data_IF_562722758141
#
_entry.id   IF_562722758141
#
_cell.length_a   1.000
_cell.length_b   1.000
_cell.length_c   1.000
_cell.angle_alpha   90.00
_cell.angle_beta   90.00
_cell.angle_gamma   90.00
#
_symmetry.space_group_name_H-M   'P 1'
#
loop_
_entity.id
_entity.type
_entity.pdbx_description
1 polymer ?
#
# COMPACT_ATOMS: atom_id res chain seq x y z
N UNK A 1 -14.00 -32.36 -24.48
CA UNK A 1 -13.23 -33.05 -23.03
C UNK A 1 -13.61 -34.61 -22.82
N UNK A 2 -11.97 -35.21 -22.36
CA UNK A 2 -12.71 -36.29 -22.06
C UNK A 2 -13.06 -36.75 -20.71
N UNK A 3 -13.76 -37.96 -20.47
CA UNK A 3 -14.17 -38.10 -19.07
C UNK A 3 -13.04 -38.03 -17.63
N UNK A 4 -11.75 -38.00 -17.92
CA UNK A 4 -10.92 -38.44 -17.01
C UNK A 4 -10.66 -36.66 -16.87
N UNK A 5 -10.02 -36.15 -18.08
CA UNK A 5 -10.15 -34.99 -18.12
C UNK A 5 -10.92 -34.28 -17.09
N UNK A 6 -12.80 -34.67 -17.39
CA UNK A 6 -13.51 -34.12 -16.38
C UNK A 6 -13.28 -33.98 -15.07
N UNK A 7 -13.22 -35.27 -14.62
CA UNK A 7 -12.88 -35.80 -13.32
C UNK A 7 -11.36 -35.26 -12.48
N UNK A 8 -10.68 -35.18 -13.57
CA UNK A 8 -9.33 -34.57 -12.93
C UNK A 8 -9.58 -32.88 -12.67
N UNK A 9 -10.36 -31.78 -13.75
CA UNK A 9 -10.88 -30.79 -13.58
C UNK A 9 -11.81 -30.33 -12.34
N UNK A 10 -12.46 -31.30 -12.11
CA UNK A 10 -13.50 -31.23 -10.87
C UNK A 10 -12.31 -31.61 -9.61
N UNK A 11 -11.73 -32.40 -9.64
CA UNK A 11 -10.88 -32.91 -8.52
C UNK A 11 -9.86 -31.63 -7.87
N UNK A 12 -9.40 -31.04 -8.83
CA UNK A 12 -8.07 -29.76 -9.21
C UNK A 12 -9.20 -28.52 -8.33
N UNK A 13 -10.03 -28.60 -8.88
CA UNK A 13 -11.40 -27.44 -8.56
C UNK A 13 -12.12 -28.03 -6.87
N UNK A 14 -11.61 -28.88 -6.48
CA UNK A 14 -12.24 -29.67 -4.84
C UNK A 14 -14.06 -29.83 -5.51
N UNK A 15 -14.32 -29.94 -6.57
CA UNK A 15 -15.83 -29.94 -6.29
C UNK A 15 -15.88 -31.76 -6.72
N UNK A 16 -17.31 -32.08 -5.84
CA UNK A 16 -17.54 -33.56 -6.38
C UNK A 16 -18.72 -33.50 -7.66
N UNK A 17 -19.12 -34.75 -7.93
CA UNK A 17 -19.75 -34.49 -9.02
C UNK A 17 -21.19 -34.08 -8.87
N UNK A 18 -21.62 -34.75 -7.91
CA UNK A 18 -23.03 -34.27 -6.91
C UNK A 18 -23.02 -32.51 -6.44
N UNK A 19 -22.09 -32.37 -6.22
CA UNK A 19 -21.70 -30.75 -6.12
C UNK A 19 -21.80 -30.11 -7.36
N UNK A 20 -21.17 -30.41 -8.56
CA UNK A 20 -21.38 -30.06 -9.74
C UNK A 20 -22.77 -30.09 -10.22
N UNK A 21 -23.76 -31.21 -10.20
CA UNK A 21 -24.90 -31.19 -10.46
C UNK A 21 -25.78 -30.74 -10.03
N UNK A 22 -25.50 -30.34 -8.97
CA UNK A 22 -26.82 -29.15 -8.22
C UNK A 22 -26.28 -28.26 -8.82
N UNK A 23 -24.83 -27.49 -8.76
CA UNK A 23 -24.34 -26.27 -9.39
C UNK A 23 -25.22 -26.10 -11.26
N UNK A 24 -24.77 -26.62 -11.50
CA UNK A 24 -25.79 -26.90 -12.93
C UNK A 24 -26.84 -27.03 -13.35
N UNK A 25 -27.55 -27.19 -12.42
CA UNK A 25 -28.82 -27.46 -12.43
C UNK A 25 -29.52 -28.73 -13.19
N UNK A 26 -28.29 -30.06 -13.35
CA UNK A 26 -28.47 -31.13 -14.07
C UNK A 26 -29.28 -32.41 -13.10
N UNK A 27 -29.44 -33.30 -13.34
CA UNK A 27 -29.29 -34.97 -12.57
C UNK A 27 -28.37 -34.96 -11.86
N UNK A 28 -28.08 -35.82 -11.18
CA UNK A 28 -26.46 -36.54 -10.50
C UNK A 28 -26.47 -37.78 -11.81
N UNK A 29 -27.37 -38.52 -12.05
CA UNK A 29 -27.49 -39.68 -12.64
C UNK A 29 -27.21 -39.21 -14.37
N UNK A 30 -27.79 -37.62 -14.69
CA UNK A 30 -27.24 -37.49 -16.16
C UNK A 30 -25.72 -37.46 -16.02
N UNK A 31 -24.85 -36.72 -14.86
CA UNK A 31 -23.77 -36.29 -15.14
C UNK A 31 -22.50 -37.62 -14.74
N UNK A 32 -23.20 -38.65 -13.93
CA UNK A 32 -22.47 -39.74 -13.65
C UNK A 32 -22.34 -40.67 -14.93
N UNK A 33 -23.63 -40.66 -15.98
CA UNK A 33 -23.49 -41.28 -17.34
C UNK A 33 -22.61 -41.00 -18.15
N UNK A 34 -21.76 -39.75 -18.05
CA UNK A 34 -20.95 -39.43 -19.03
C UNK A 34 -19.71 -40.13 -19.20
N UNK A 35 -19.75 -40.91 -18.23
CA UNK A 35 -18.59 -42.11 -18.17
C UNK A 35 -19.07 -43.16 -19.95
N UNK A 36 -20.13 -43.12 -20.01
CA UNK A 36 -20.20 -44.28 -21.17
C UNK A 36 -20.91 -43.25 -22.18
N UNK A 37 -21.10 -42.00 -21.94
CA UNK A 37 -21.71 -41.13 -23.07
C UNK A 37 -20.70 -39.70 -23.44
N UNK A 38 -20.59 -39.25 -24.40
CA UNK A 38 -20.04 -37.76 -24.68
C UNK A 38 -20.77 -36.96 -23.49
N UNK A 39 -19.20 -36.16 -22.91
CA UNK A 39 -19.94 -34.86 -22.67
C UNK A 39 -19.90 -33.55 -23.03
N UNK A 40 -21.35 -33.10 -22.23
CA UNK A 40 -21.43 -31.48 -23.37
C UNK A 40 -20.42 -30.76 -23.05
N UNK A 41 -20.24 -30.11 -24.17
CA UNK A 41 -19.32 -29.28 -24.93
C UNK A 41 -19.49 -27.93 -24.12
N UNK A 42 -20.50 -27.40 -23.81
CA UNK A 42 -20.42 -26.40 -22.55
C UNK A 42 -19.63 -26.65 -21.30
N UNK A 43 -19.49 -27.92 -20.75
CA UNK A 43 -19.19 -28.32 -19.58
C UNK A 43 -17.54 -27.75 -19.62
N UNK A 44 -16.80 -27.53 -20.44
CA UNK A 44 -15.74 -27.18 -20.31
C UNK A 44 -15.36 -25.26 -19.78
N UNK A 45 -16.04 -24.65 -21.02
CA UNK A 45 -16.29 -23.34 -20.77
C UNK A 45 -16.58 -23.09 -18.97
N UNK A 46 -17.58 -23.90 -18.70
CA UNK A 46 -18.14 -23.77 -17.35
C UNK A 46 -17.09 -23.57 -16.24
N UNK A 47 -16.72 -24.84 -16.10
CA UNK A 47 -15.74 -25.32 -15.63
C UNK A 47 -14.20 -24.44 -15.60
N UNK A 48 -13.89 -24.02 -16.66
CA UNK A 48 -13.06 -23.14 -16.45
C UNK A 48 -13.82 -21.23 -15.77
N UNK A 49 -14.94 -21.03 -16.49
CA UNK A 49 -15.40 -19.93 -15.46
C UNK A 49 -15.67 -20.07 -14.13
N UNK A 50 -15.84 -21.26 -13.99
CA UNK A 50 -16.22 -21.51 -12.32
C UNK A 50 -14.76 -21.66 -11.44
N UNK A 51 -13.69 -21.53 -12.88
CA UNK A 51 -12.00 -21.65 -11.69
C UNK A 51 -11.42 -20.39 -11.47
N UNK A 52 -11.98 -19.56 -12.53
CA UNK A 52 -11.66 -18.03 -12.59
C UNK A 52 -12.71 -17.16 -11.25
N UNK A 53 -13.95 -17.61 -11.61
CA UNK A 53 -14.47 -17.16 -10.20
C UNK A 53 -14.36 -17.92 -8.84
N UNK A 54 -14.00 -18.73 -8.75
CA UNK A 54 -13.37 -19.28 -6.99
C UNK A 54 -12.00 -18.99 -7.00
N UNK A 55 -11.35 -18.65 -8.22
CA UNK A 55 -10.27 -18.13 -7.76
C UNK A 55 -10.22 -16.17 -7.16
N UNK A 56 -11.03 -15.70 -7.93
CA UNK A 56 -11.22 -14.14 -8.19
C UNK A 56 -11.94 -13.87 -6.59
N UNK A 57 -13.05 -15.12 -6.65
CA UNK A 57 -13.83 -14.68 -4.97
C UNK A 57 -12.95 -14.84 -4.34
N UNK A 58 -11.87 -15.79 -3.94
CA UNK A 58 -10.50 -15.68 -2.71
C UNK A 58 -10.05 -15.01 -2.92
N UNK A 59 -9.71 -14.11 -3.65
CA UNK A 59 -8.71 -13.25 -3.90
C UNK A 59 -9.24 -12.17 -3.76
N UNK A 60 -10.78 -11.63 -4.05
CA UNK A 60 -11.26 -10.63 -3.33
C UNK A 60 -11.56 -11.02 -1.67
N UNK A 61 -12.02 -12.14 -1.20
CA UNK A 61 -11.95 -11.92 0.11
C UNK A 61 -10.37 -11.58 1.30
N UNK A 62 -9.72 -12.66 0.62
CA UNK A 62 -8.36 -11.96 1.12
C UNK A 62 -7.91 -10.22 0.81
N UNK A 63 -8.03 -9.81 -0.33
CA UNK A 63 -7.85 -8.35 -0.18
C UNK A 63 -9.00 -7.52 0.98
N UNK A 64 -10.34 -7.69 1.12
CA UNK A 64 -11.19 -7.41 1.88
C UNK A 64 -10.24 -7.61 3.32
N UNK A 65 -9.84 -8.91 3.72
CA UNK A 65 -9.29 -8.96 4.69
C UNK A 65 -8.26 -8.40 5.39
N UNK A 66 -7.08 -8.68 4.09
CA UNK A 66 -5.96 -7.45 4.37
C UNK A 66 -6.61 -6.09 4.32
N UNK A 67 -7.40 -5.25 3.90
CA UNK A 67 -7.98 -3.98 4.29
C UNK A 67 -8.26 -3.85 4.91
N UNK A 68 -9.22 -4.69 5.90
CA UNK A 68 -9.39 -4.44 7.12
C UNK A 68 -8.24 -4.45 8.39
N UNK A 69 -7.43 -5.58 8.43
CA UNK A 69 -6.36 -5.94 9.18
C UNK A 69 -5.70 -4.46 8.66
N UNK A 70 -5.51 -3.99 7.92
CA UNK A 70 -4.35 -2.76 7.18
C UNK A 70 -5.02 -1.51 8.23
N UNK A 71 -6.33 -1.21 8.22
CA UNK A 71 -6.87 -0.54 8.06
C UNK A 71 -7.06 -0.43 9.89
N UNK A 72 -7.04 -1.32 10.95
CA UNK A 72 -6.36 -1.63 11.96
C UNK A 72 -5.17 -1.39 12.64
N UNK A 73 -4.53 -1.98 11.61
CA UNK A 73 -2.94 -1.08 11.66
C UNK A 73 -2.78 -0.12 11.85
N UNK A 74 -3.23 0.77 10.74
CA UNK A 74 -2.78 2.46 10.87
C UNK A 74 -4.06 3.14 12.14
N UNK A 75 -4.59 2.81 12.60
CA UNK A 75 -5.29 3.19 14.04
C UNK A 75 -4.44 2.94 14.92
N UNK A 76 -4.03 1.46 14.84
CA UNK A 76 -3.08 0.56 15.90
C UNK A 76 -1.96 1.75 16.53
N UNK A 77 -1.37 1.79 14.98
CA UNK A 77 0.13 2.90 15.01
C UNK A 77 0.12 3.99 15.39
N UNK A 78 -1.35 4.81 15.29
CA UNK A 78 -1.88 6.28 15.52
C UNK A 78 -1.95 5.87 17.26
N UNK A 79 -2.53 4.90 17.74
CA UNK A 79 -2.68 4.51 18.76
C UNK A 79 -1.27 4.62 19.93
N UNK A 80 -0.55 3.71 19.41
CA UNK A 80 1.00 3.74 20.12
C UNK A 80 1.42 4.58 20.14
N UNK A 81 1.74 5.83 18.69
CA UNK A 81 2.27 7.51 18.83
C UNK A 81 1.75 8.37 19.64
N UNK A 82 0.40 8.36 19.60
CA UNK A 82 -0.61 8.94 20.71
C UNK A 82 -0.10 8.62 22.41
N UNK A 83 -0.20 6.97 22.32
CA UNK A 83 0.08 6.44 23.99
C UNK A 83 1.63 6.64 24.09
N UNK A 84 2.65 7.43 23.77
CA UNK A 84 3.79 7.03 23.80
C UNK A 84 4.31 9.00 23.98
N UNK A 85 3.65 9.84 23.68
CA UNK A 85 3.51 11.02 23.75
C UNK A 85 4.19 12.24 22.96
N UNK A 86 4.21 11.54 21.50
CA UNK A 86 5.06 11.73 20.76
C UNK A 86 4.68 12.99 20.02
N UNK A 87 4.98 14.20 20.35
CA UNK A 87 4.05 15.60 20.24
C UNK A 87 5.28 16.71 19.64
N UNK A 88 6.68 16.28 19.62
CA UNK A 88 7.51 17.26 18.93
C UNK A 88 7.58 17.14 17.26
N UNK A 89 8.07 17.97 16.75
CA UNK A 89 8.19 17.97 15.06
C UNK A 89 8.59 16.75 14.66
N UNK A 90 9.81 16.42 15.08
CA UNK A 90 11.01 15.26 15.24
C UNK A 90 10.24 13.94 15.37
N UNK A 91 9.59 13.64 16.15
CA UNK A 91 9.07 12.32 16.99
C UNK A 91 8.38 11.35 15.95
N UNK A 92 8.90 10.29 15.84
CA UNK A 92 8.02 9.35 14.84
C UNK A 92 8.46 8.00 15.83
N UNK A 93 7.65 6.81 15.09
CA UNK A 93 7.91 5.62 15.27
C UNK A 93 8.64 5.25 14.05
N UNK A 94 9.19 4.15 14.60
CA UNK A 94 10.10 3.16 13.52
C UNK A 94 9.69 2.07 13.69
N UNK A 95 10.35 1.05 12.74
CA UNK A 95 10.02 0.04 12.43
C UNK A 95 11.34 -0.55 11.20
N UNK A 96 11.77 -1.36 11.89
CA UNK A 96 12.92 -1.90 11.16
C UNK A 96 13.69 -3.37 11.08
N UNK A 97 13.49 -4.12 10.12
CA UNK A 97 13.94 -4.91 9.62
C UNK A 97 14.64 -5.57 8.13
N UNK A 98 14.56 -6.72 8.21
CA UNK A 98 15.66 -6.71 6.69
C UNK A 98 14.66 -7.92 6.03
N UNK A 99 14.78 -7.37 4.73
CA UNK A 99 14.28 -7.91 3.76
C UNK A 99 14.74 -8.18 2.29
N UNK A 100 15.62 -10.00 2.51
CA UNK A 100 16.78 -10.31 1.87
C UNK A 100 17.88 -9.45 1.97
N UNK A 101 18.96 -8.69 1.35
CA UNK A 101 19.81 -8.28 1.68
C UNK A 101 19.74 -6.76 1.91
N UNK A 102 18.37 -6.18 1.58
CA UNK A 102 18.03 -4.93 2.05
C UNK A 102 17.39 -4.60 2.98
N UNK A 103 17.94 -3.75 3.86
CA UNK A 103 17.39 -3.07 5.25
C UNK A 103 16.40 -2.09 5.09
N UNK A 104 15.26 -2.43 5.49
CA UNK A 104 14.06 -2.46 5.60
C UNK A 104 13.52 -0.98 6.73
N UNK A 105 13.90 0.49 6.75
CA UNK A 105 13.07 1.26 7.42
C UNK A 105 11.68 1.98 7.21
N UNK A 106 10.65 1.92 8.08
CA UNK A 106 9.34 2.46 7.80
C UNK A 106 9.36 3.57 9.03
N UNK A 107 9.30 5.02 9.20
CA UNK A 107 8.87 5.55 9.99
C UNK A 107 7.43 6.22 9.71
N UNK A 108 6.62 6.27 10.96
CA UNK A 108 5.56 6.91 10.46
C UNK A 108 4.92 7.63 11.85
N UNK A 109 4.49 8.52 11.73
CA UNK A 109 3.66 9.81 12.63
C UNK A 109 2.70 10.25 12.22
N UNK A 110 1.90 10.59 13.67
CA UNK A 110 0.40 11.55 13.23
C UNK A 110 0.78 12.92 14.10
N UNK A 111 1.85 13.11 13.28
CA UNK A 111 1.84 15.24 13.95
C UNK A 111 0.34 15.67 13.52
N UNK A 112 -0.29 16.96 14.48
CA UNK A 112 -0.99 17.06 14.55
C UNK A 112 -2.49 16.98 13.27
N UNK A 113 -2.86 16.03 13.70
CA UNK A 113 -3.84 15.02 12.69
C UNK A 113 -3.66 14.67 11.26
N UNK A 114 -2.00 14.93 10.66
CA UNK A 114 -1.87 14.14 9.89
C UNK A 114 -0.99 12.83 9.92
N UNK A 115 -1.31 12.08 9.00
CA UNK A 115 -0.70 10.43 8.90
C UNK A 115 0.58 10.93 7.79
N UNK A 116 2.10 10.85 8.16
CA UNK A 116 3.05 10.21 7.65
C UNK A 116 3.37 9.29 7.75
N UNK A 117 4.02 8.18 6.39
CA UNK A 117 4.56 6.97 6.09
C UNK A 117 5.91 7.47 5.36
N UNK A 118 6.77 6.57 6.03
CA UNK A 118 8.17 6.88 5.47
C UNK A 118 9.03 5.98 4.77
N UNK A 119 9.50 5.31 3.77
CA UNK A 119 10.21 4.09 3.75
C UNK A 119 11.37 4.65 3.30
N UNK A 120 12.27 3.99 4.25
CA UNK A 120 14.39 3.85 3.78
C UNK A 120 14.50 2.46 3.45
N UNK A 121 14.68 2.15 2.34
CA UNK A 121 15.83 1.50 1.97
C UNK A 121 17.31 1.69 1.70
N UNK A 122 18.03 0.46 2.73
CA UNK A 122 19.13 0.78 2.28
C UNK A 122 19.70 -0.66 1.60
N UNK A 123 20.65 -1.00 1.17
CA UNK A 123 21.99 -1.79 0.94
C UNK A 123 22.84 -1.40 0.22
N UNK A 124 24.21 -1.88 1.27
CA UNK A 124 25.12 -1.10 1.18
C UNK A 124 25.47 0.03 1.53
N UNK A 125 25.92 0.81 0.25
CA UNK A 125 26.30 2.43 0.07
C UNK A 125 24.96 2.74 -0.40
N UNK A 126 23.82 1.88 -0.85
CA UNK A 126 22.74 2.58 -1.69
C UNK A 126 21.80 3.10 -1.10
N UNK A 127 20.91 4.09 -0.91
CA UNK A 127 19.97 4.57 -0.18
C UNK A 127 18.92 4.72 -1.04
N UNK A 128 17.40 4.58 -0.53
CA UNK A 128 16.09 4.84 -1.25
C UNK A 128 15.30 5.63 0.06
N UNK A 129 15.03 6.72 -0.44
CA UNK A 129 13.85 7.33 0.18
C UNK A 129 12.79 7.85 -0.30
N UNK A 130 11.35 7.24 0.38
CA UNK A 130 10.14 7.71 -0.20
C UNK A 130 9.37 8.08 0.58
N UNK A 131 8.35 8.67 0.56
CA UNK A 131 6.76 8.65 1.12
C UNK A 131 6.06 7.99 0.72
N UNK A 132 5.20 7.30 1.66
CA UNK A 132 4.23 6.89 1.39
C UNK A 132 3.05 6.65 1.90
N UNK A 133 1.86 6.78 1.19
CA UNK A 133 0.48 6.86 1.88
C UNK A 133 0.21 5.28 2.08
N UNK A 134 -0.22 5.77 3.72
CA UNK A 134 -1.10 4.29 4.43
C UNK A 134 -2.17 4.37 3.79
N UNK A 135 -2.93 4.81 3.25
CA UNK A 135 -4.36 4.37 2.83
C UNK A 135 -4.01 3.78 1.25
N UNK A 136 -2.81 4.03 0.82
CA UNK A 136 -2.97 3.66 -0.63
C UNK A 136 -2.04 2.03 -0.32
N UNK A 137 -1.85 2.03 0.71
CA UNK A 137 -0.86 0.72 0.92
C UNK A 137 -1.91 -0.29 1.31
N UNK A 138 -2.79 -0.18 1.68
CA UNK A 138 -4.08 -0.59 2.49
C UNK A 138 -4.66 -1.22 0.73
N UNK A 139 -4.49 -0.87 -0.02
CA UNK A 139 -5.54 -1.10 -1.24
C UNK A 139 -4.39 -1.65 -2.34
N UNK A 140 -3.41 -1.11 -2.56
CA UNK A 140 -2.37 -1.64 -3.82
C UNK A 140 -0.87 -1.42 -3.30
N UNK A 141 0.21 -1.59 -4.81
CA UNK A 141 1.61 -1.99 -4.22
C UNK A 141 1.86 -0.50 -4.92
N UNK A 142 2.25 0.47 -4.40
CA UNK A 142 2.82 1.99 -5.05
C UNK A 142 4.27 1.21 -5.94
N UNK A 143 4.22 2.39 -7.13
CA UNK A 143 5.67 2.17 -7.42
C UNK A 143 6.31 2.90 -6.95
N UNK A 144 7.92 2.12 -7.30
CA UNK A 144 8.88 2.73 -6.47
C UNK A 144 10.36 3.61 -7.29
N UNK A 145 9.65 4.95 -7.49
CA UNK A 145 9.74 5.80 -8.41
C UNK A 145 11.30 6.18 -8.29
N UNK A 146 12.62 5.94 -9.19
CA UNK A 146 13.85 6.63 -9.00
C UNK A 146 14.73 5.60 -7.91
N UNK A 147 13.87 4.16 -7.47
CA UNK A 147 15.08 2.99 -6.79
C UNK A 147 15.84 3.12 -7.60
N UNK A 148 17.50 3.12 -6.86
CA UNK A 148 18.56 2.69 -7.33
C UNK A 148 18.52 1.16 -7.81
N UNK A 149 19.00 0.49 -9.08
CA UNK A 149 18.97 -0.42 -9.34
C UNK A 149 19.50 -1.66 -8.84
N UNK A 150 20.40 -1.61 -7.99
CA UNK A 150 20.83 -2.00 -6.42
C UNK A 150 19.89 -2.83 -5.81
N UNK A 151 19.05 -1.50 -5.05
CA UNK A 151 17.66 -2.10 -4.27
C UNK A 151 17.07 -2.59 -5.22
N UNK A 152 16.53 -2.10 -6.36
CA UNK A 152 15.31 -2.23 -7.08
C UNK A 152 15.48 -4.32 -7.19
N UNK A 153 16.62 -4.85 -7.46
CA UNK A 153 16.87 -6.09 -8.00
C UNK A 153 17.29 -6.92 -6.42
N UNK A 154 17.28 -6.25 -5.48
CA UNK A 154 16.80 -7.43 -4.25
C UNK A 154 15.29 -7.33 -3.41
N UNK A 155 14.49 -6.18 -4.05
CA UNK A 155 13.37 -6.79 -3.81
C UNK A 155 12.26 -6.83 -4.76
N UNK A 156 12.54 -6.78 -5.64
CA UNK A 156 11.61 -7.90 -6.71
C UNK A 156 11.92 -9.08 -6.54
N UNK A 157 10.72 -10.04 -7.21
CA UNK A 157 10.55 -11.34 -7.33
C UNK A 157 9.51 -11.44 -8.74
N UNK A 158 10.26 -12.26 -9.27
CA UNK A 158 10.03 -12.52 -10.86
C UNK A 158 9.37 -11.25 -11.29
N UNK A 159 9.86 -9.89 -11.16
CA UNK A 159 10.03 -8.96 -11.83
C UNK A 159 8.43 -8.01 -11.07
N UNK A 160 8.55 -8.93 -9.99
CA UNK A 160 6.89 -8.26 -8.96
C UNK A 160 7.72 -7.74 -7.86
N UNK A 161 6.65 -6.39 -7.14
CA UNK A 161 7.14 -6.39 -5.65
C UNK A 161 6.22 -6.40 -4.69
N UNK A 162 4.76 -7.57 -5.39
CA UNK A 162 3.98 -8.04 -4.62
C UNK A 162 4.64 -8.52 -3.46
N UNK A 163 5.74 -9.39 -3.46
CA UNK A 163 5.98 -10.07 -1.99
C UNK A 163 6.67 -9.05 -1.53
N UNK A 164 7.66 -8.09 -1.85
CA UNK A 164 7.99 -7.11 -0.69
C UNK A 164 7.21 -6.49 -0.20
N UNK A 165 5.97 -5.56 -0.41
CA UNK A 165 4.61 -5.25 -0.07
C UNK A 165 4.54 -6.28 0.88
N UNK A 166 3.63 -7.49 0.44
CA UNK A 166 2.98 -8.38 1.33
C UNK A 166 4.16 -8.95 2.75
N UNK A 167 5.33 -8.77 2.80
CA UNK A 167 6.11 -9.00 4.09
C UNK A 167 6.87 -7.41 4.45
N UNK A 168 6.53 -6.73 3.59
CA UNK A 168 6.08 -5.01 4.77
C UNK A 168 4.97 -4.71 5.73
N UNK A 169 3.75 -5.07 4.61
CA UNK A 169 2.81 -5.24 5.84
C UNK A 169 2.63 -6.13 6.94
N UNK A 170 2.68 -7.58 6.38
CA UNK A 170 3.56 -8.41 7.29
C UNK A 170 3.93 -7.71 8.45
N UNK A 171 5.40 -7.33 8.65
CA UNK A 171 6.11 -6.57 9.51
C UNK A 171 5.05 -5.57 10.29
N UNK A 172 4.22 -4.80 9.32
CA UNK A 172 3.81 -3.83 10.25
C UNK A 172 2.63 -4.41 11.00
N UNK A 173 1.80 -4.92 10.46
CA UNK A 173 0.70 -5.75 11.75
C UNK A 173 1.27 -6.28 13.01
N UNK A 174 2.36 -7.50 12.66
CA UNK A 174 2.89 -8.14 13.61
C UNK A 174 4.36 -8.12 14.45
N UNK A 175 5.18 -7.20 14.19
CA UNK A 175 6.03 -6.39 14.04
C UNK A 175 5.99 -5.42 15.62
N UNK A 176 6.39 -5.47 16.77
CA UNK A 176 7.07 -3.82 17.56
C UNK A 176 7.56 -2.96 16.54
N UNK A 177 6.81 -1.84 16.53
CA UNK A 177 7.15 -0.78 16.48
C UNK A 177 8.42 0.30 17.32
N UNK A 178 9.18 0.69 17.57
CA UNK A 178 9.57 1.42 18.14
C UNK A 178 9.82 2.97 18.42
N UNK A 179 10.18 3.71 19.55
CA UNK A 179 9.68 5.02 19.52
C UNK A 179 11.29 5.91 19.10
N UNK A 180 11.16 6.39 18.04
CA UNK A 180 12.36 7.42 17.02
C UNK A 180 12.37 8.83 17.02
N UNK A 181 13.37 9.32 16.20
CA UNK A 181 12.84 10.70 15.45
C UNK A 181 13.63 11.01 14.66
N UNK A 182 13.32 12.06 13.80
CA UNK A 182 13.87 11.92 12.78
C UNK A 182 15.37 12.22 12.54
N UNK A 183 16.38 12.49 13.47
CA UNK A 183 17.72 12.48 13.73
C UNK A 183 18.29 10.66 13.38
N UNK A 184 17.46 9.89 13.30
CA UNK A 184 17.74 8.81 13.22
C UNK A 184 18.78 8.61 11.84
N UNK A 185 19.67 7.57 12.12
CA UNK A 185 21.04 7.48 11.05
C UNK A 185 20.60 7.07 10.03
N UNK A 186 19.48 6.17 9.65
CA UNK A 186 19.20 5.82 8.30
C UNK A 186 17.76 6.57 7.77
N UNK A 187 17.05 7.27 8.51
CA UNK A 187 16.33 8.55 7.93
C UNK A 187 16.93 9.01 7.43
N UNK A 188 17.71 10.06 7.98
CA UNK A 188 19.05 11.19 7.35
C UNK A 188 19.57 10.74 6.61
N UNK A 189 20.13 9.29 6.31
CA UNK A 189 21.16 8.98 4.74
C UNK A 189 19.97 8.25 3.45
N UNK A 190 18.52 8.12 4.24
CA UNK A 190 17.60 7.86 2.93
C UNK A 190 17.49 9.34 2.67
N UNK A 191 17.24 9.94 3.50
CA UNK A 191 16.74 11.58 2.86
C UNK A 191 17.47 12.55 2.22
N UNK A 192 19.11 12.67 2.62
CA UNK A 192 20.00 12.64 1.55
C UNK A 192 20.06 12.14 0.16
N UNK A 193 19.68 10.68 0.32
CA UNK A 193 19.64 10.45 -1.59
C UNK A 193 18.78 11.02 -2.02
N UNK A 194 17.73 11.85 -1.63
CA UNK A 194 16.73 12.19 -2.27
C UNK A 194 17.07 13.51 -3.06
N UNK A 195 17.77 13.47 -4.17
CA UNK A 195 18.51 14.28 -4.93
C UNK A 195 17.54 15.54 -5.75
N UNK A 196 16.60 14.83 -5.67
CA UNK A 196 15.26 16.36 -6.66
C UNK A 196 14.35 17.08 -5.74
N UNK A 197 14.44 16.94 -4.09
CA UNK A 197 13.66 17.53 -3.23
C UNK A 197 12.68 17.94 -3.33
N UNK A 198 11.99 16.88 -4.37
CA UNK A 198 10.19 16.98 -4.44
C UNK A 198 9.48 16.29 -3.72
N UNK A 199 10.45 14.99 -3.14
CA UNK A 199 9.74 14.16 -2.34
C UNK A 199 10.17 14.90 -0.83
N UNK A 200 10.33 16.20 -0.16
CA UNK A 200 10.44 16.95 0.84
C UNK A 200 9.22 15.91 2.07
N UNK A 201 9.19 15.68 3.34
CA UNK A 201 8.44 14.46 4.13
C UNK A 201 7.55 15.90 4.85
N UNK A 202 7.99 17.23 5.31
CA UNK A 202 7.63 17.75 5.64
C UNK A 202 6.48 19.06 5.13
N UNK A 203 5.79 19.57 5.83
CA UNK A 203 4.89 20.48 5.49
C UNK A 203 5.57 22.01 6.15
N UNK A 204 5.79 22.48 5.21
CA UNK A 204 6.41 24.29 5.76
C UNK A 204 5.09 25.60 6.04
N UNK A 205 4.98 25.65 4.65
CA UNK A 205 4.59 27.22 4.90
C UNK A 205 3.24 26.95 3.70
N UNK A 206 2.85 28.13 3.53
CA UNK A 206 2.27 29.10 1.85
C UNK A 206 2.88 29.75 1.35
N UNK A 207 3.34 29.43 -0.13
CA UNK A 207 3.83 30.65 -0.80
C UNK A 207 2.48 31.24 -1.86
N UNK A 208 2.74 32.42 -1.77
CA UNK A 208 2.09 33.03 -2.99
C UNK A 208 2.10 32.91 -4.53
N UNK A 209 1.89 31.78 -4.98
CA UNK A 209 2.50 31.26 -6.51
C UNK A 209 1.02 30.74 -6.39
N UNK A 210 0.29 30.25 -7.68
CA UNK A 210 -1.15 29.62 -7.89
C UNK A 210 -0.52 27.97 -8.04
N UNK A 211 -0.45 26.73 -7.46
CA UNK A 211 0.10 25.44 -7.36
C UNK A 211 0.22 24.77 -8.83
N UNK A 212 0.98 24.21 -9.11
CA UNK A 212 1.24 23.33 -10.27
C UNK A 212 0.20 22.05 -10.05
N UNK A 213 -0.22 21.44 -11.22
CA UNK A 213 -1.37 19.93 -11.23
C UNK A 213 0.36 18.52 -10.65
N UNK A 214 1.16 19.33 -11.01
CA UNK A 214 2.29 18.00 -10.88
C UNK A 214 2.19 18.00 -9.07
N UNK A 215 2.67 19.33 -8.13
CA UNK A 215 2.91 19.50 -6.93
C UNK A 215 1.12 18.93 -6.69
N UNK A 216 0.40 19.38 -7.06
CA UNK A 216 -0.92 18.94 -6.37
C UNK A 216 -1.11 17.69 -6.20
N UNK A 217 -1.14 16.90 -7.75
CA UNK A 217 -1.10 15.18 -6.95
C UNK A 217 0.10 14.72 -6.41
N UNK A 218 1.22 15.57 -6.41
CA UNK A 218 2.12 15.03 -5.17
C UNK A 218 1.96 15.11 -3.89
N UNK A 219 0.64 16.41 -3.77
CA UNK A 219 0.52 16.81 -2.33
C UNK A 219 -0.64 15.45 -1.73
N UNK A 220 -1.54 15.01 -2.77
CA UNK A 220 -2.76 14.55 -2.65
C UNK A 220 -1.95 12.96 -2.69
N UNK A 221 -0.89 12.45 -3.13
CA UNK A 221 -0.94 11.16 -3.52
C UNK A 221 -0.25 10.82 -1.97
N UNK A 222 0.64 12.12 -1.55
CA UNK A 222 1.78 12.30 -0.57
C UNK A 222 1.69 12.10 1.21
N UNK A 223 0.68 12.87 0.86
CA UNK A 223 -0.39 13.44 2.14
C UNK A 223 -1.69 13.37 2.51
N UNK A 224 -1.90 12.43 1.78
CA UNK A 224 -3.49 12.51 1.42
C UNK A 224 -4.26 13.40 2.30
N UNK A 225 -4.52 14.86 1.45
CA UNK A 225 -4.71 16.23 1.23
C UNK A 225 -5.65 16.09 0.13
N UNK A 226 -7.12 16.26 0.54
CA UNK A 226 -8.17 15.95 -0.53
C UNK A 226 -7.58 16.96 -1.88
N UNK A 227 -8.44 16.76 -2.84
CA UNK A 227 -7.92 17.08 -4.42
C UNK A 227 -8.63 18.37 -4.17
N UNK A 228 -10.05 18.45 -3.53
CA UNK A 228 -11.07 19.34 -3.14
C UNK A 228 -10.11 20.56 -2.22
N UNK A 229 -9.09 20.51 -1.07
CA UNK A 229 -8.51 20.93 -0.63
C UNK A 229 -7.74 21.86 -1.25
N UNK A 230 -6.73 21.00 -1.97
CA UNK A 230 -5.46 21.67 -2.77
C UNK A 230 -5.88 22.40 -3.82
N UNK A 231 -7.08 22.28 -4.66
CA UNK A 231 -8.00 23.04 -5.68
C UNK A 231 -8.22 24.04 -4.81
N UNK A 232 -8.51 24.30 -3.74
CA UNK A 232 -8.92 25.54 -3.30
C UNK A 232 -8.01 26.34 -2.43
N UNK A 233 -7.07 25.70 -2.48
CA UNK A 233 -5.44 26.53 -1.77
C UNK A 233 -5.19 27.34 -3.25
N UNK A 234 -4.65 26.14 -4.83
CA UNK A 234 -4.25 27.19 -5.82
C UNK A 234 -5.58 27.82 -5.96
N UNK A 235 -6.57 27.71 -6.43
CA UNK A 235 -7.51 29.34 -6.65
C UNK A 235 -7.30 30.53 -5.78
N UNK A 236 -6.98 30.23 -4.97
CA UNK A 236 -6.81 31.52 -3.94
C UNK A 236 -5.35 32.13 -4.09
N UNK A 237 -4.27 31.31 -5.18
CA UNK A 237 -2.59 31.65 -5.66
C UNK A 237 -2.06 31.03 -4.85
N UNK A 238 -1.69 30.37 -4.08
CA UNK A 238 -1.04 29.57 -2.80
C UNK A 238 -0.41 28.34 -3.28
N UNK A 239 0.39 27.75 -2.88
CA UNK A 239 1.13 26.99 -3.05
C UNK A 239 1.42 26.17 -1.90
N UNK A 240 1.37 24.88 -0.86
CA UNK A 240 1.77 24.25 -0.24
C UNK A 240 3.38 24.04 -0.18
N UNK A 241 4.59 24.66 0.30
CA UNK A 241 6.05 23.97 0.37
C UNK A 241 5.80 22.92 1.42
N UNK A 242 6.85 21.94 0.77
CA UNK A 242 7.37 21.26 1.69
C UNK A 242 8.97 21.14 1.89
N UNK A 243 9.25 20.48 2.83
CA UNK A 243 10.80 20.84 3.86
C UNK A 243 11.42 19.60 3.99
N UNK A 244 12.36 19.40 4.03
CA UNK A 244 13.60 18.35 4.56
C UNK A 244 13.91 18.69 6.05
N UNK A 245 13.33 19.62 6.36
CA UNK A 245 13.91 19.85 8.07
C UNK A 245 12.79 20.32 8.87
N UNK A 246 12.82 19.08 9.83
CA UNK A 246 11.28 19.19 10.62
C UNK A 246 11.23 19.98 11.51
N UNK A 247 12.51 20.48 11.90
CA UNK A 247 12.07 22.49 12.68
C UNK A 247 11.37 23.04 11.89
N UNK A 248 11.37 23.27 10.70
CA UNK A 248 10.58 23.99 9.65
C UNK A 248 8.91 23.17 9.75
N UNK A 249 8.91 22.50 9.84
CA UNK A 249 7.37 21.59 9.89
C UNK A 249 6.61 22.37 11.23
N UNK A 250 5.65 22.44 9.78
CA UNK A 250 3.85 23.09 10.41
C UNK A 250 3.08 22.27 9.99
N UNK A 251 1.98 22.43 10.87
CA UNK A 251 0.76 21.46 10.62
C UNK A 251 -0.23 21.78 9.28
N UNK A 252 -0.91 21.18 8.76
CA UNK A 252 -1.54 21.47 7.98
C UNK A 252 -3.10 22.68 8.12
N UNK A 253 -3.36 22.28 9.48
CA UNK A 253 -4.12 23.03 10.34
C UNK A 253 -3.85 24.47 10.26
N UNK A 254 -2.25 24.64 10.97
CA UNK A 254 -2.12 25.90 11.09
C UNK A 254 -1.97 26.71 9.93
N UNK A 255 -0.79 26.12 8.73
CA UNK A 255 -0.94 26.43 7.33
C UNK A 255 -2.24 26.97 6.78
N UNK A 256 -3.07 26.36 6.65
CA UNK A 256 -4.38 26.72 6.24
C UNK A 256 -5.38 28.21 7.06
N UNK A 257 -5.45 27.95 8.36
CA UNK A 257 -5.27 28.86 9.15
C UNK A 257 -4.85 30.34 8.94
N UNK A 258 -3.75 30.00 8.43
CA UNK A 258 -2.61 31.39 8.00
C UNK A 258 -3.37 32.13 6.83
N UNK A 259 -4.39 31.50 6.10
CA UNK A 259 -5.17 31.94 4.38
C UNK A 259 -6.32 31.56 4.32
N UNK A 260 -6.89 31.95 6.17
CA UNK A 260 -8.67 31.44 5.97
C UNK A 260 -9.18 30.88 4.90
N UNK A 261 -8.05 29.41 5.30
CA UNK A 261 -9.38 28.33 4.46
C UNK A 261 -9.50 27.47 5.03
N UNK A 262 -11.34 27.43 5.32
CA UNK A 262 -11.60 26.50 6.16
C UNK A 262 -11.65 25.20 5.50
N UNK A 263 -10.98 24.18 5.94
CA UNK A 263 -11.28 22.68 5.89
C UNK A 263 -12.93 22.41 5.62
#
# INVERSE_FOLDING_TARGET
MTYEDFSNKLRKLQLSRDEFSKIVGMSYNSVANWKLKEIPAWVDSWLEQYEEEKTFSNVKGKITINKTTMENTRELLKQKYLMLNLEKPQDCLKLSYQYHQVKVNTYFDYYENTFNLFLVLNYEKYYYFTPLNIDNLIVKNPYLNDIPKEILKQILDNGSLKDFYDNMREHMIHDDVQKSNYEDYEFKNGLKSNKNNDKNPFLSHLRKTPMSENHLNFLNTQFNISKYILQRIRAKGYTIVTTANFSERKSLTLILNESSIKL
#
